data_IF_076335112187
#
_entry.id   IF_076335112187
#
_cell.length_a   1.000
_cell.length_b   1.000
_cell.length_c   1.000
_cell.angle_alpha   90.00
_cell.angle_beta   90.00
_cell.angle_gamma   90.00
#
_symmetry.space_group_name_H-M   'P 1'
#
loop_
_entity.id
_entity.type
_entity.pdbx_description
1 polymer ?
#
# COMPACT_ATOMS: atom_id res chain seq x y z
N UNK A 1 12.35 -12.69 -53.87
CA UNK A 1 12.52 -13.46 -52.90
C UNK A 1 12.61 -12.80 -51.29
N UNK A 2 11.94 -12.80 -50.50
CA UNK A 2 11.89 -11.98 -49.18
C UNK A 2 12.51 -12.08 -47.97
N UNK A 3 13.83 -12.19 -48.03
CA UNK A 3 14.48 -12.64 -46.96
C UNK A 3 14.26 -11.86 -45.54
N UNK A 4 13.80 -13.03 -44.64
CA UNK A 4 12.81 -12.78 -43.56
C UNK A 4 13.72 -12.20 -42.17
N UNK A 5 13.76 -11.01 -41.92
CA UNK A 5 14.59 -10.65 -41.00
C UNK A 5 14.36 -11.51 -39.49
N UNK A 6 15.52 -12.11 -39.02
CA UNK A 6 15.40 -12.91 -37.78
C UNK A 6 14.97 -12.37 -36.62
N UNK A 7 14.08 -12.35 -35.93
CA UNK A 7 13.84 -11.28 -34.81
C UNK A 7 14.95 -11.12 -33.46
N UNK A 8 15.97 -12.13 -33.82
CA UNK A 8 16.93 -11.74 -33.19
C UNK A 8 18.45 -11.02 -33.29
N UNK A 9 18.27 -10.42 -34.47
CA UNK A 9 18.84 -9.87 -35.71
C UNK A 9 18.30 -7.91 -34.98
N UNK A 10 17.26 -8.30 -35.35
CA UNK A 10 16.13 -7.09 -34.51
C UNK A 10 17.01 -6.34 -33.29
N UNK A 11 16.49 -7.53 -32.37
CA UNK A 11 16.78 -7.22 -30.76
C UNK A 11 18.29 -6.52 -30.89
N UNK A 12 19.33 -7.07 -31.58
CA UNK A 12 20.55 -6.76 -31.54
C UNK A 12 20.88 -5.53 -32.07
N UNK A 13 20.03 -5.16 -32.75
CA UNK A 13 20.08 -3.99 -33.59
C UNK A 13 19.60 -2.60 -32.77
N UNK A 14 18.79 -3.28 -31.98
CA UNK A 14 17.64 -2.12 -31.27
C UNK A 14 18.22 -1.94 -29.87
N UNK A 15 19.10 -3.31 -29.37
CA UNK A 15 20.05 -2.74 -28.32
C UNK A 15 21.43 -1.74 -27.88
N UNK A 16 21.80 -1.69 -29.62
CA UNK A 16 22.97 -0.78 -29.68
C UNK A 16 22.44 1.08 -29.76
N UNK A 17 21.62 1.12 -30.08
CA UNK A 17 21.12 2.60 -29.84
C UNK A 17 20.84 3.46 -28.64
N UNK A 18 20.54 2.74 -27.60
CA UNK A 18 20.01 3.22 -26.07
C UNK A 18 21.34 3.38 -25.51
N UNK A 19 22.53 3.33 -25.53
CA UNK A 19 23.86 2.86 -24.97
C UNK A 19 24.55 4.17 -24.69
N UNK A 20 24.16 5.60 -25.69
CA UNK A 20 25.03 6.47 -26.35
C UNK A 20 23.97 7.52 -25.85
N UNK A 21 22.94 7.78 -25.12
CA UNK A 21 22.13 9.30 -24.29
C UNK A 21 22.11 9.56 -23.09
N UNK A 22 22.95 8.57 -22.03
CA UNK A 22 23.07 8.45 -21.27
C UNK A 22 24.08 9.81 -20.12
N UNK A 23 24.88 10.22 -20.88
CA UNK A 23 26.00 11.16 -20.34
C UNK A 23 25.58 12.22 -20.42
N UNK A 24 24.52 12.93 -19.93
CA UNK A 24 24.35 14.08 -19.54
C UNK A 24 23.16 14.78 -18.65
N UNK A 25 23.35 13.55 -17.56
CA UNK A 25 22.10 14.34 -16.62
C UNK A 25 22.83 13.09 -14.90
N UNK A 26 23.97 13.50 -14.27
CA UNK A 26 24.03 13.08 -13.47
C UNK A 26 24.41 14.34 -12.00
N UNK A 27 23.27 14.95 -11.58
CA UNK A 27 23.12 15.60 -10.81
C UNK A 27 22.77 14.19 -9.59
N UNK A 28 23.92 14.24 -9.02
CA UNK A 28 23.79 13.03 -7.99
C UNK A 28 22.56 13.44 -6.61
N UNK A 29 21.43 12.83 -6.67
CA UNK A 29 21.16 12.72 -5.53
C UNK A 29 21.48 12.29 -3.93
N UNK A 30 21.65 12.72 -3.12
CA UNK A 30 21.92 12.73 -1.62
C UNK A 30 21.84 11.19 -1.39
N UNK A 31 23.18 10.71 -1.37
CA UNK A 31 22.90 9.47 -0.21
C UNK A 31 22.07 9.37 0.63
N UNK A 32 20.69 9.03 0.92
CA UNK A 32 20.58 8.60 2.45
C UNK A 32 21.10 7.88 3.19
N UNK A 33 21.21 8.71 4.22
CA UNK A 33 21.52 7.68 5.42
C UNK A 33 21.99 5.91 5.79
N UNK A 34 22.52 5.03 5.35
CA UNK A 34 21.64 3.74 5.98
C UNK A 34 21.37 3.78 6.65
N UNK A 35 20.27 3.48 7.36
CA UNK A 35 19.71 3.24 8.55
C UNK A 35 19.34 1.60 8.97
N UNK A 36 20.83 1.26 10.39
CA UNK A 36 21.15 0.59 11.30
C UNK A 36 19.77 0.71 12.20
N UNK A 37 19.17 -0.87 12.09
CA UNK A 37 18.94 -1.24 13.90
C UNK A 37 17.71 -0.32 14.91
N UNK A 38 16.54 -0.92 14.81
CA UNK A 38 15.77 -0.14 15.83
C UNK A 38 15.74 0.84 16.60
N UNK A 39 15.50 2.05 16.36
CA UNK A 39 15.04 3.25 17.16
C UNK A 39 13.12 3.14 17.17
N UNK A 40 12.40 2.73 17.85
CA UNK A 40 10.84 2.93 18.26
C UNK A 40 11.28 4.57 17.65
N UNK A 41 10.51 5.08 16.68
CA UNK A 41 10.43 6.34 16.36
C UNK A 41 9.62 7.04 17.18
N UNK A 42 10.01 7.66 18.24
CA UNK A 42 8.94 8.55 19.34
C UNK A 42 7.85 9.28 18.24
N UNK A 43 6.34 8.98 18.70
CA UNK A 43 5.92 9.51 17.50
C UNK A 43 6.20 11.09 17.43
N UNK A 44 6.16 11.44 16.26
CA UNK A 44 6.62 13.04 16.45
C UNK A 44 5.10 14.19 16.62
N UNK A 45 5.68 14.46 17.48
CA UNK A 45 4.72 15.30 18.11
C UNK A 45 3.72 16.29 17.13
N UNK A 46 3.16 16.08 15.20
CA UNK A 46 2.90 16.92 14.41
C UNK A 46 1.55 16.34 14.55
N UNK A 47 1.18 16.71 13.62
CA UNK A 47 -0.36 16.15 13.30
C UNK A 47 -0.10 15.10 11.89
N UNK A 48 -0.90 13.90 12.20
CA UNK A 48 -0.66 12.86 11.42
C UNK A 48 -1.56 13.08 10.93
N UNK A 49 -1.68 12.75 9.41
CA UNK A 49 -2.50 11.80 8.48
C UNK A 49 -2.58 10.76 8.11
N UNK A 50 -3.80 10.01 8.30
CA UNK A 50 -3.61 8.57 7.28
C UNK A 50 -4.29 8.33 6.67
N UNK A 51 -4.16 7.66 5.42
CA UNK A 51 -4.76 7.76 4.44
C UNK A 51 -5.78 6.27 4.13
N UNK A 52 -7.17 6.48 4.35
CA UNK A 52 -8.15 5.03 4.10
C UNK A 52 -8.81 4.22 2.86
N UNK A 53 -7.94 3.51 1.69
CA UNK A 53 -7.88 3.27 0.91
C UNK A 53 -9.31 1.68 0.92
N UNK A 54 -10.34 2.12 0.74
CA UNK A 54 -11.11 1.27 1.15
C UNK A 54 -12.47 0.53 -0.07
N UNK A 55 -13.01 -0.52 -0.27
CA UNK A 55 -14.09 -0.41 -0.58
C UNK A 55 -15.27 -0.21 -0.43
N UNK A 56 -15.64 0.36 0.68
CA UNK A 56 -16.55 0.76 1.66
C UNK A 56 -17.09 2.57 0.73
N UNK A 57 -18.10 2.20 0.04
CA UNK A 57 -18.82 3.70 -0.77
C UNK A 57 -19.18 4.36 -0.03
N UNK A 58 -19.36 5.95 -0.68
CA UNK A 58 -20.01 6.94 0.50
C UNK A 58 -21.40 6.83 0.99
N UNK A 59 -21.99 7.46 1.56
CA UNK A 59 -23.77 7.82 1.64
C UNK A 59 -24.22 7.04 2.37
N UNK A 60 -23.42 6.24 3.52
CA UNK A 60 -23.73 5.05 4.44
C UNK A 60 -24.45 5.83 6.15
N UNK A 61 -23.62 7.12 5.98
CA UNK A 61 -22.94 7.58 7.46
C UNK A 61 -21.82 7.14 8.55
N UNK A 62 -22.06 5.81 7.95
CA UNK A 62 -20.91 4.96 8.53
C UNK A 62 -19.21 5.46 9.00
N UNK A 63 -19.53 5.84 7.73
CA UNK A 63 -17.72 5.84 7.46
C UNK A 63 -17.38 7.47 8.12
N UNK A 64 -17.55 8.54 7.93
CA UNK A 64 -18.25 9.70 8.58
C UNK A 64 -18.17 9.70 9.81
N UNK A 65 -19.15 8.75 10.66
CA UNK A 65 -19.31 8.80 11.68
C UNK A 65 -18.17 8.36 12.79
N UNK A 66 -17.56 6.98 11.94
CA UNK A 66 -16.04 6.05 12.41
C UNK A 66 -15.14 7.02 12.08
N UNK A 67 -14.50 8.19 11.50
CA UNK A 67 -13.75 9.29 11.00
C UNK A 67 -13.97 10.16 12.25
N UNK A 68 -15.34 10.18 12.66
CA UNK A 68 -15.33 11.68 13.49
C UNK A 68 -15.39 11.12 15.00
N UNK A 69 -15.56 9.98 15.35
CA UNK A 69 -15.65 9.34 16.60
C UNK A 69 -14.18 8.75 16.71
N UNK A 70 -13.99 8.62 16.00
CA UNK A 70 -11.91 8.94 15.82
C UNK A 70 -11.00 9.82 16.33
N UNK A 71 -11.67 10.76 15.75
CA UNK A 71 -10.96 11.83 16.13
C UNK A 71 -11.51 12.73 17.26
N UNK A 72 -11.99 12.29 17.79
CA UNK A 72 -12.44 12.29 19.13
C UNK A 72 -11.68 11.66 20.18
N UNK A 73 -11.43 10.58 19.92
CA UNK A 73 -10.15 9.53 20.84
C UNK A 73 -8.36 10.39 20.46
N UNK A 74 -8.73 10.34 19.03
CA UNK A 74 -6.94 10.82 18.76
C UNK A 74 -7.29 12.34 18.10
N UNK A 75 -7.36 12.91 18.16
CA UNK A 75 -7.55 14.51 18.24
C UNK A 75 -6.11 15.33 17.20
N UNK A 76 -5.06 14.60 17.12
CA UNK A 76 -3.93 14.92 16.78
C UNK A 76 -3.70 13.52 15.16
N UNK A 77 -4.83 13.10 14.69
CA UNK A 77 -4.89 12.30 13.67
C UNK A 77 -6.11 12.46 13.04
N UNK A 78 -5.52 12.89 11.46
CA UNK A 78 -7.00 13.04 10.33
C UNK A 78 -6.85 11.60 9.32
N UNK A 79 -8.33 11.30 8.70
CA UNK A 79 -8.29 10.53 8.21
C UNK A 79 -9.08 11.01 6.76
N UNK A 80 -8.23 10.39 5.89
CA UNK A 80 -8.66 11.06 4.27
C UNK A 80 -9.13 9.52 3.88
N UNK A 81 -10.38 9.84 3.66
CA UNK A 81 -11.32 8.92 3.41
C UNK A 81 -11.18 8.66 1.42
N UNK A 82 -10.89 8.04 0.99
CA UNK A 82 -10.37 7.36 -0.87
C UNK A 82 -11.52 6.27 -0.40
N UNK A 83 -12.84 6.31 -1.28
CA UNK A 83 -13.67 4.69 -1.26
C UNK A 83 -13.30 4.78 -2.99
N UNK A 84 -12.69 3.23 -3.04
CA UNK A 84 -12.74 3.43 -4.40
C UNK A 84 -14.06 1.97 -5.01
N UNK A 85 -13.92 3.08 -6.38
CA UNK A 85 -15.34 3.03 -7.21
C UNK A 85 -15.62 1.80 -8.42
N UNK A 86 -14.52 0.85 -7.67
CA UNK A 86 -14.96 -0.53 -8.94
C UNK A 86 -16.59 -0.79 -8.19
N UNK A 87 -16.87 -1.96 -9.43
CA UNK A 87 -18.15 -2.17 -9.89
C UNK A 87 -18.69 -3.62 -8.69
N UNK A 88 -17.18 -4.25 -7.88
CA UNK A 88 -17.29 -5.19 -7.43
C UNK A 88 -15.78 -5.17 -6.15
N UNK A 89 -15.68 -6.01 -5.30
CA UNK A 89 -14.19 -5.82 -4.58
C UNK A 89 -13.57 -6.26 -4.74
N UNK A 90 -13.63 -7.42 -5.89
CA UNK A 90 -12.97 -7.90 -6.79
C UNK A 90 -11.67 -6.90 -7.70
N UNK A 91 -12.89 -6.20 -8.34
CA UNK A 91 -12.28 -5.38 -9.12
C UNK A 91 -11.61 -3.97 -8.39
N UNK A 92 -11.62 -3.87 -7.32
CA UNK A 92 -11.21 -2.63 -6.60
C UNK A 92 -9.37 -3.11 -5.77
N UNK A 93 -9.53 -4.75 -6.13
CA UNK A 93 -8.35 -5.36 -5.75
C UNK A 93 -6.87 -4.76 -6.57
N UNK A 94 -7.45 -5.14 -8.38
CA UNK A 94 -6.54 -4.34 -8.92
C UNK A 94 -5.94 -3.35 -9.06
N UNK A 95 -6.88 -1.99 -8.89
CA UNK A 95 -6.45 -0.88 -8.19
C UNK A 95 -5.67 -0.75 -7.38
N UNK A 96 -6.14 -1.12 -5.81
CA UNK A 96 -5.06 -1.09 -4.89
C UNK A 96 -3.99 -1.71 -5.08
N UNK A 97 -3.27 -2.50 -6.42
CA UNK A 97 -2.07 -3.01 -6.16
C UNK A 97 -1.16 -2.59 -7.44
N UNK A 98 -2.30 -1.45 -8.60
CA UNK A 98 -1.54 -0.47 -9.37
C UNK A 98 -1.03 0.86 -8.32
N UNK A 99 -2.01 0.90 -7.07
CA UNK A 99 -1.47 2.07 -6.13
C UNK A 99 -0.73 1.82 -5.12
N UNK A 100 -0.15 0.58 -4.87
CA UNK A 100 0.99 0.06 -4.15
C UNK A 100 2.40 0.01 -5.48
N UNK A 101 2.47 -0.21 -6.29
CA UNK A 101 3.37 -0.58 -6.83
C UNK A 101 3.52 1.13 -7.46
N UNK A 102 2.65 2.33 -7.59
CA UNK A 102 2.65 3.60 -7.53
C UNK A 102 3.54 4.00 -6.79
N UNK A 103 3.23 3.78 -5.26
CA UNK A 103 3.76 4.19 -4.12
C UNK A 103 2.53 5.34 -3.29
N UNK A 104 1.80 4.77 -4.15
CA UNK A 104 0.29 5.74 -3.71
C UNK A 104 -1.01 5.29 -2.97
N UNK A 105 -0.54 4.10 -2.27
CA UNK A 105 -1.53 3.26 -1.48
C UNK A 105 -1.36 3.59 -0.08
N UNK A 106 -2.47 4.03 0.61
CA UNK A 106 -3.23 4.47 2.02
C UNK A 106 -2.64 3.39 3.13
N UNK A 107 -2.48 3.73 3.87
CA UNK A 107 -2.35 2.96 5.50
C UNK A 107 -3.06 2.36 5.71
N UNK A 108 -4.49 2.40 5.48
CA UNK A 108 -5.45 1.21 5.81
C UNK A 108 -6.20 1.35 4.81
N UNK A 109 -6.06 -0.78 4.42
CA UNK A 109 -6.43 -0.98 3.28
C UNK A 109 -7.72 -2.07 3.46
N UNK A 110 -8.83 -2.34 2.48
CA UNK A 110 -9.83 -2.93 2.40
C UNK A 110 -9.55 -4.29 1.31
N UNK A 111 -9.05 -5.55 2.54
CA UNK A 111 -9.11 -6.72 1.97
C UNK A 111 -9.76 -7.91 2.62
N UNK A 112 -10.46 -8.82 2.28
CA UNK A 112 -11.36 -9.95 2.13
C UNK A 112 -10.82 -11.35 2.75
N UNK A 113 -10.47 -11.62 4.10
CA UNK A 113 -9.94 -12.75 4.10
C UNK A 113 -10.14 -13.98 3.33
N UNK A 114 -11.59 -13.88 2.65
CA UNK A 114 -11.88 -15.24 2.37
C UNK A 114 -11.89 -14.99 0.59
N UNK A 115 -10.98 -14.30 0.35
CA UNK A 115 -10.55 -13.88 -1.25
C UNK A 115 -9.06 -14.54 -1.22
N UNK A 116 -8.48 -15.00 -2.12
CA UNK A 116 -7.25 -14.99 -2.47
C UNK A 116 -6.16 -14.09 -2.72
N UNK A 117 -7.09 -12.56 -3.01
CA UNK A 117 -6.46 -11.54 -2.68
C UNK A 117 -5.53 -10.88 -1.93
N UNK A 118 -6.36 -11.40 -0.63
CA UNK A 118 -5.28 -11.40 0.90
C UNK A 118 -3.97 -11.75 1.00
N UNK A 119 -4.30 -13.07 0.88
CA UNK A 119 -2.78 -13.92 0.97
C UNK A 119 -1.57 -13.26 -0.65
N UNK A 120 -2.15 -12.77 -1.38
CA UNK A 120 -1.22 -12.26 -2.01
C UNK A 120 -0.98 -11.00 -1.67
N UNK A 121 -1.58 -10.24 -1.16
CA UNK A 121 -1.29 -8.98 -0.59
C UNK A 121 -0.39 -8.64 0.54
N UNK A 122 -0.13 -10.05 1.57
CA UNK A 122 0.86 -10.29 2.06
C UNK A 122 1.76 -10.50 1.44
N UNK A 123 1.73 -11.57 0.25
CA UNK A 123 3.42 -11.99 -0.16
C UNK A 123 3.57 -10.51 -1.11
N UNK A 124 2.82 -9.90 -1.41
CA UNK A 124 3.12 -8.49 -1.99
C UNK A 124 3.79 -7.63 -1.02
N UNK A 125 3.89 -7.17 0.21
CA UNK A 125 4.29 -6.67 1.29
C UNK A 125 2.97 -5.41 1.55
N UNK A 126 1.75 -5.51 1.32
CA UNK A 126 0.95 -4.98 1.12
C UNK A 126 0.40 -5.04 2.62
N UNK A 127 0.58 -6.16 3.11
CA UNK A 127 -0.79 -6.29 4.58
C UNK A 127 0.42 -6.94 5.46
N UNK A 128 1.02 -6.04 5.97
CA UNK A 128 1.88 -6.05 7.52
C UNK A 128 1.27 -7.40 8.80
N UNK A 129 2.22 -7.79 9.40
CA UNK A 129 1.90 -8.81 10.37
C UNK A 129 1.54 -7.50 11.58
N UNK A 130 0.52 -7.49 12.32
CA UNK A 130 -0.17 -6.52 13.11
C UNK A 130 0.33 -6.85 14.76
N UNK A 131 0.87 -7.52 15.03
CA UNK A 131 1.25 -8.48 16.34
C UNK A 131 2.00 -7.26 17.55
N UNK A 132 2.71 -6.44 16.72
CA UNK A 132 3.57 -5.75 17.42
C UNK A 132 2.58 -4.25 17.74
N UNK A 133 2.10 -4.10 16.52
CA UNK A 133 0.87 -2.98 17.20
C UNK A 133 -0.48 -3.58 17.99
N UNK A 134 -0.82 -4.53 18.60
CA UNK A 134 -1.92 -4.92 19.42
C UNK A 134 -1.23 -5.46 20.13
N UNK A 135 -0.09 -5.60 20.62
CA UNK A 135 0.77 -5.93 21.89
C UNK A 135 1.52 -4.39 22.43
N UNK A 136 1.72 -3.51 21.45
CA UNK A 136 1.83 -1.98 21.78
C UNK A 136 0.25 -1.30 22.00
N UNK A 137 -0.55 -1.63 21.80
CA UNK A 137 -1.79 -1.21 22.13
C UNK A 137 -2.59 -1.99 23.43
N UNK A 138 -1.76 -3.19 24.11
CA UNK A 138 -2.59 -4.30 25.24
C UNK A 138 -3.86 -4.72 24.76
N UNK A 139 -3.75 -4.97 22.71
CA UNK A 139 -5.80 -4.99 22.49
C UNK A 139 -5.95 -6.62 22.96
N UNK A 140 -6.79 -6.19 23.69
CA UNK A 140 -7.62 -7.65 24.48
C UNK A 140 -8.13 -8.46 23.07
N UNK A 141 -6.91 -9.57 22.68
CA UNK A 141 -7.87 -10.40 21.45
C UNK A 141 -9.32 -11.13 21.66
N UNK A 142 -8.99 -11.63 22.70
CA UNK A 142 -10.10 -12.94 23.15
C UNK A 142 -11.97 -12.19 22.50
N UNK A 143 -11.70 -10.54 22.89
CA UNK A 143 -13.11 -10.08 22.25
C UNK A 143 -13.22 -9.81 20.59
N UNK A 144 -12.67 -10.79 19.59
CA UNK A 144 -12.87 -11.25 18.34
C UNK A 144 -12.54 -12.88 18.14
N UNK A 145 -11.72 -12.93 18.98
CA UNK A 145 -10.84 -14.60 18.32
C UNK A 145 -11.40 -15.64 19.39
N UNK A 146 -11.81 -15.36 20.04
CA UNK A 146 -11.99 -16.30 20.99
C UNK A 146 -13.42 -17.45 20.66
N UNK A 147 -14.23 -16.89 20.16
CA UNK A 147 -15.32 -17.83 18.93
C UNK A 147 -15.12 -18.41 17.99
N UNK A 148 -13.39 -18.70 17.74
CA UNK A 148 -12.89 -19.07 16.35
C UNK A 148 -11.95 -20.21 16.83
N UNK A 149 -12.08 -19.96 17.95
CA UNK A 149 -10.59 -20.94 18.59
C UNK A 149 -11.00 -22.36 19.03
N UNK A 150 -11.84 -22.92 18.80
CA UNK A 150 -12.49 -23.77 19.20
C UNK A 150 -11.99 -24.97 18.16
#
# INVERSE_FOLDING_TARGET
MSNPISRRSFLKSSGAFAALSLLAACAAPAAAPAGSEGDSAAAAGGEINLIWDTFRGPGTGWNEERIETFKEIEPNVSIEFRPLTGSSQQDNYGKMYAMHAAGDLGDIVAFDPSHYHFWRAINAGIIGPIQDLADADSLDQSQWFEQFMV
#
